data_IF_087035840215
#
_entry.id   IF_087035840215
#
_cell.length_a   1.000
_cell.length_b   1.000
_cell.length_c   1.000
_cell.angle_alpha   90.00
_cell.angle_beta   90.00
_cell.angle_gamma   90.00
#
_symmetry.space_group_name_H-M   'P 1'
#
loop_
_entity.id
_entity.type
_entity.pdbx_description
1 polymer ?
#
# COMPACT_ATOMS: atom_id res chain seq x y z
N UNK A 1 -2.59 -7.22 8.08
CA UNK A 1 -2.11 -6.10 9.58
C UNK A 1 -0.88 -6.24 9.68
N UNK A 2 -0.29 -7.43 9.57
CA UNK A 2 1.07 -7.10 9.97
C UNK A 2 1.89 -6.45 8.97
N UNK A 3 1.95 -6.57 7.76
CA UNK A 3 2.60 -5.70 6.70
C UNK A 3 2.54 -3.92 6.87
N UNK A 4 1.09 -3.56 7.28
CA UNK A 4 1.26 -2.29 7.45
C UNK A 4 2.11 -1.89 8.90
N UNK A 5 1.94 -2.49 10.22
CA UNK A 5 1.92 -1.90 11.08
C UNK A 5 3.84 -2.55 11.01
N UNK A 6 4.53 -2.93 10.40
CA UNK A 6 5.58 -3.26 9.99
C UNK A 6 6.40 -2.06 9.22
N UNK A 7 5.87 -1.87 7.91
CA UNK A 7 6.04 -0.84 7.29
C UNK A 7 5.94 0.78 8.16
N UNK A 8 5.06 0.98 8.50
CA UNK A 8 4.48 2.06 9.92
C UNK A 8 6.02 2.36 10.67
N UNK A 9 6.25 0.92 11.84
CA UNK A 9 7.06 1.28 12.87
C UNK A 9 8.23 1.23 12.18
N UNK A 10 8.91 0.86 10.92
CA UNK A 10 10.23 0.76 10.84
C UNK A 10 10.68 2.28 10.13
N UNK A 11 9.26 3.43 9.44
CA UNK A 11 9.62 4.48 8.89
C UNK A 11 10.07 5.31 9.97
N UNK A 12 8.76 5.24 11.29
CA UNK A 12 8.93 6.15 12.31
C UNK A 12 9.61 5.86 13.42
N UNK A 13 9.82 4.85 13.32
CA UNK A 13 11.56 4.60 14.20
C UNK A 13 12.61 4.73 13.74
N UNK A 14 12.68 5.06 12.27
CA UNK A 14 13.69 5.21 11.51
C UNK A 14 15.18 3.92 11.48
N UNK A 15 13.97 2.94 11.24
CA UNK A 15 14.84 1.73 11.21
C UNK A 15 15.32 1.72 9.28
N UNK A 16 14.03 2.12 8.48
CA UNK A 16 14.10 1.58 7.09
C UNK A 16 13.98 3.24 6.54
N UNK A 17 14.55 3.60 5.72
CA UNK A 17 14.29 4.92 4.85
C UNK A 17 13.41 5.12 3.80
N UNK A 18 13.59 4.25 3.05
CA UNK A 18 12.94 4.23 1.72
C UNK A 18 11.76 2.78 2.11
N UNK A 19 10.74 2.85 1.87
CA UNK A 19 9.34 2.13 2.41
C UNK A 19 8.21 2.22 1.24
N UNK A 20 8.05 1.33 0.54
CA UNK A 20 7.04 1.07 -1.18
C UNK A 20 5.88 0.05 -0.65
N UNK A 21 4.70 0.50 -0.32
CA UNK A 21 3.70 0.02 -0.03
C UNK A 21 2.72 -0.44 -1.34
N UNK A 22 2.76 -1.60 -1.28
CA UNK A 22 2.00 -2.10 -2.70
C UNK A 22 0.80 -3.01 -2.18
N UNK A 23 -0.45 -2.18 -2.45
CA UNK A 23 -1.74 -3.72 -2.29
C UNK A 23 -1.98 -4.15 -3.71
N UNK A 24 -1.96 -5.38 -3.23
CA UNK A 24 -2.05 -6.27 -4.46
C UNK A 24 -2.99 -7.39 -4.31
N UNK A 25 -3.77 -7.46 -4.53
CA UNK A 25 -4.57 -8.85 -4.06
C UNK A 25 -5.80 -8.40 -2.92
N UNK A 26 -6.09 -9.11 -2.42
CA UNK A 26 -7.53 -9.22 -1.37
C UNK A 26 -7.51 -8.40 -0.42
N UNK A 27 -5.98 -7.40 -0.29
CA UNK A 27 -5.30 -6.31 0.65
C UNK A 27 -6.26 -5.24 0.19
N UNK A 28 -6.66 -4.88 -1.28
CA UNK A 28 -7.42 -3.41 -2.05
C UNK A 28 -8.53 -3.83 -1.57
N UNK A 29 -9.30 -4.56 -0.89
CA UNK A 29 -10.45 -4.45 -0.48
C UNK A 29 -10.58 -3.75 0.86
N UNK A 30 -9.45 -4.25 2.12
CA UNK A 30 -9.02 -3.55 3.18
C UNK A 30 -9.28 -1.87 3.15
N UNK A 31 -8.31 -1.88 2.10
CA UNK A 31 -8.44 -0.27 1.67
C UNK A 31 -9.87 0.53 2.15
N UNK A 32 -10.52 0.08 1.18
CA UNK A 32 -11.96 0.34 0.68
C UNK A 32 -13.04 -0.27 1.94
N UNK A 33 -12.76 -0.96 2.57
CA UNK A 33 -13.47 -1.59 4.01
C UNK A 33 -13.61 -0.53 5.08
N UNK A 34 -15.45 -0.96 5.31
CA UNK A 34 -15.31 -0.30 6.76
C UNK A 34 -15.12 -0.25 8.50
N UNK A 35 -13.86 -1.30 8.25
CA UNK A 35 -12.99 -1.86 9.04
C UNK A 35 -12.13 -0.68 9.76
N UNK A 36 -12.58 -0.19 10.89
CA UNK A 36 -12.28 1.31 11.44
C UNK A 36 -10.62 1.08 11.79
N UNK A 37 -10.52 0.08 12.51
CA UNK A 37 -8.59 -0.07 12.85
C UNK A 37 -7.65 -0.07 11.74
N UNK A 38 -8.71 -0.58 10.38
CA UNK A 38 -7.71 -0.58 9.46
C UNK A 38 -7.82 1.05 8.70
N UNK A 39 -8.69 1.59 8.90
CA UNK A 39 -8.77 2.80 8.19
C UNK A 39 -7.80 3.71 9.44
N UNK A 40 -7.65 3.75 10.55
CA UNK A 40 -6.75 4.46 11.65
C UNK A 40 -5.79 4.31 11.30
N UNK A 41 -5.45 3.20 10.79
CA UNK A 41 -3.90 2.39 10.41
C UNK A 41 -3.77 3.13 8.93
N UNK A 42 -4.57 3.17 8.15
CA UNK A 42 -4.48 3.62 6.78
C UNK A 42 -3.99 5.67 6.82
N UNK A 43 -4.84 5.91 7.26
CA UNK A 43 -4.83 7.42 7.81
C UNK A 43 -3.22 7.35 8.31
N UNK A 44 -2.92 6.64 9.53
CA UNK A 44 -1.78 6.62 10.06
C UNK A 44 -0.51 6.80 9.11
N UNK A 45 -0.24 5.81 8.42
CA UNK A 45 0.34 5.33 7.30
C UNK A 45 0.16 6.91 5.72
N UNK A 46 -0.74 7.55 5.45
CA UNK A 46 -0.96 8.67 5.16
C UNK A 46 -0.41 10.28 5.51
N UNK A 47 -0.88 10.23 6.94
CA UNK A 47 -0.05 11.28 8.09
C UNK A 47 1.57 10.90 7.77
N UNK A 48 2.25 9.70 7.91
CA UNK A 48 3.51 9.18 7.83
C UNK A 48 4.17 10.05 6.16
N UNK A 49 3.60 10.01 5.72
CA UNK A 49 4.05 10.37 4.15
C UNK A 49 4.13 9.19 3.45
N UNK A 50 3.80 7.76 3.54
CA UNK A 50 4.03 6.78 3.24
C UNK A 50 3.70 6.46 1.93
N UNK A 51 4.84 6.04 0.76
CA UNK A 51 3.83 5.64 -0.72
C UNK A 51 3.44 4.77 -0.76
N UNK A 52 2.16 4.71 -0.88
CA UNK A 52 1.12 3.62 -1.03
C UNK A 52 0.64 3.27 -2.73
N UNK A 53 0.75 2.50 -3.06
CA UNK A 53 0.17 2.14 -4.30
C UNK A 53 -0.97 1.10 -4.46
N UNK A 54 -2.09 0.69 -4.71
CA UNK A 54 -3.01 -0.62 -5.35
C UNK A 54 -3.03 -1.00 -6.79
N UNK A 55 -3.05 -2.21 -6.89
CA UNK A 55 -3.28 -2.96 -8.21
C UNK A 55 -4.00 -2.34 -9.19
N UNK A 56 -3.74 -1.56 -9.95
CA UNK A 56 -4.97 -1.75 -11.53
C UNK A 56 -5.91 -2.66 -11.62
N UNK A 57 -5.77 -3.42 -12.34
CA UNK A 57 -6.20 -4.80 -12.46
C UNK A 57 -6.78 -5.43 -11.50
N UNK A 58 -6.60 -5.41 -10.08
CA UNK A 58 -7.38 -5.66 -9.35
C UNK A 58 -8.68 -5.04 -8.92
N UNK A 59 -8.21 -3.69 -8.81
CA UNK A 59 -8.88 -2.53 -8.25
C UNK A 59 -9.94 -2.61 -9.75
N UNK A 60 -9.36 -2.80 -11.06
CA UNK A 60 -10.94 -2.59 -12.14
C UNK A 60 -11.52 -3.89 -12.07
N UNK A 61 -10.85 -5.04 -12.13
CA UNK A 61 -11.75 -6.14 -11.47
C UNK A 61 -13.11 -5.73 -10.71
N UNK A 62 -12.50 -5.44 -9.32
CA UNK A 62 -13.77 -5.18 -8.40
C UNK A 62 -14.27 -3.47 -8.28
N UNK A 63 -14.36 -3.28 -9.52
CA UNK A 63 -14.80 -1.23 -9.41
C UNK A 63 -14.53 -0.53 -8.14
N UNK A 64 -12.94 -0.79 -7.67
CA UNK A 64 -12.13 -0.03 -6.39
C UNK A 64 -11.56 0.77 -7.09
N UNK A 65 -11.33 1.70 -8.26
CA UNK A 65 -10.50 2.63 -9.07
C UNK A 65 -10.83 3.80 -8.34
N UNK A 66 -11.87 4.33 -8.44
CA UNK A 66 -12.72 5.74 -8.34
C UNK A 66 -12.84 5.58 -6.71
N UNK A 67 -13.08 4.83 -5.82
CA UNK A 67 -12.69 4.61 -4.13
C UNK A 67 -11.58 5.32 -3.97
N UNK A 68 -10.49 4.30 -4.26
CA UNK A 68 -8.86 4.37 -3.85
C UNK A 68 -8.22 5.74 -4.31
N UNK A 69 -8.92 6.17 -5.99
CA UNK A 69 -8.56 7.32 -6.14
C UNK A 69 -8.92 8.85 -5.16
N UNK A 70 -9.99 8.13 -4.65
CA UNK A 70 -11.06 9.57 -4.16
C UNK A 70 -10.33 9.83 -2.67
N UNK A 71 -9.64 8.57 -2.11
CA UNK A 71 -8.77 8.22 -0.62
C UNK A 71 -7.27 8.69 -0.82
N UNK A 72 -7.09 9.23 -2.20
CA UNK A 72 -5.40 9.60 -2.10
C UNK A 72 -4.72 8.79 -2.86
N UNK A 73 -5.30 7.74 -3.04
CA UNK A 73 -4.67 5.60 -3.41
C UNK A 73 -3.83 5.97 -4.75
N UNK A 74 -2.69 6.42 -4.91
CA UNK A 74 -2.29 6.06 -6.32
C UNK A 74 -3.17 4.66 -6.76
N UNK A 75 -3.06 4.38 -8.24
CA UNK A 75 -3.58 3.32 -8.65
C UNK A 75 -3.08 3.07 -10.10
N UNK A 76 -2.01 1.80 -10.26
CA UNK A 76 -1.22 1.22 -10.88
C UNK A 76 -0.86 0.05 -11.64
N UNK A 77 -0.58 -0.39 -12.69
CA UNK A 77 0.09 -1.81 -12.84
C UNK A 77 1.41 -2.33 -11.64
N UNK A 78 1.08 -2.71 -10.66
CA UNK A 78 2.20 -3.11 -9.50
C UNK A 78 2.87 -4.00 -10.09
N UNK A 79 2.62 -5.10 -10.70
CA UNK A 79 3.80 -6.19 -10.95
C UNK A 79 5.25 -5.17 -12.05
N UNK A 80 4.86 -4.73 -12.82
CA UNK A 80 5.90 -3.71 -13.65
C UNK A 80 6.57 -2.96 -12.29
N UNK A 81 6.35 -2.51 -12.06
CA UNK A 81 7.09 -1.52 -10.78
C UNK A 81 7.32 -2.11 -9.60
N UNK A 82 7.07 -3.49 -9.38
CA UNK A 82 7.79 -4.24 -7.98
C UNK A 82 9.04 -4.97 -8.81
N UNK A 83 8.82 -5.26 -9.77
CA UNK A 83 10.16 -5.66 -11.23
C UNK A 83 10.98 -4.86 -11.21
N UNK A 84 10.74 -3.83 -11.11
CA UNK A 84 11.31 -2.17 -11.18
C UNK A 84 12.09 -2.24 -9.94
N UNK A 85 11.56 -1.72 -8.86
CA UNK A 85 12.44 -1.93 -7.33
C UNK A 85 12.97 -3.26 -7.27
N UNK A 86 13.19 -4.13 -7.61
CA UNK A 86 13.96 -5.21 -6.98
C UNK A 86 15.30 -5.08 -7.85
N UNK A 87 15.10 -4.59 -9.19
CA UNK A 87 16.05 -4.18 -9.96
C UNK A 87 17.18 -3.34 -9.29
N UNK A 88 16.49 -2.08 -8.83
CA UNK A 88 16.76 -0.91 -8.13
C UNK A 88 17.54 -1.48 -6.59
N UNK A 89 17.60 -2.57 -6.21
CA UNK A 89 17.64 -3.75 -5.02
C UNK A 89 17.07 -3.39 -3.99
N UNK A 90 15.71 -3.01 -4.08
CA UNK A 90 14.69 -3.35 -2.87
C UNK A 90 14.04 -4.31 -2.65
N UNK A 91 14.43 -4.49 -1.69
CA UNK A 91 14.20 -6.76 -0.59
C UNK A 91 12.66 -6.31 -0.09
N UNK A 92 11.62 -7.59 -1.84
CA UNK A 92 10.41 -7.66 -1.25
C UNK A 92 9.86 -8.35 0.10
N UNK A 93 8.97 -7.56 0.51
CA UNK A 93 8.32 -8.60 1.79
C UNK A 93 7.26 -8.52 1.67
N UNK A 94 6.21 -9.83 1.63
CA UNK A 94 5.37 -10.23 1.51
C UNK A 94 4.23 -11.06 2.77
N UNK A 95 3.01 -10.05 2.78
CA UNK A 95 2.14 -10.45 3.63
C UNK A 95 0.50 -10.64 3.80
#
# INVERSE_FOLDING_TARGET
MAGIYFAYNTKVKGYLDDIRIMFFGPSEYLIVSENRDFQNMLKKLMDAGMFMIACKNISDKFQLIAKLSGMGIKVEYVGKIIAEYVREVFVPMTF
#
